data_IF_547171098361
#
_entry.id   IF_547171098361
#
_cell.length_a   1.000
_cell.length_b   1.000
_cell.length_c   1.000
_cell.angle_alpha   90.00
_cell.angle_beta   90.00
_cell.angle_gamma   90.00
#
_symmetry.space_group_name_H-M   'P 1'
#
loop_
_entity.id
_entity.type
_entity.pdbx_description
1 polymer ?
#
# COMPACT_ATOMS: atom_id res chain seq x y z
N UNK A 1 19.23 -5.67 -19.08
CA UNK A 1 19.15 -6.84 -18.24
C UNK A 1 19.10 -6.14 -16.60
N UNK A 2 18.39 -5.84 -15.82
CA UNK A 2 18.47 -5.68 -14.45
C UNK A 2 19.16 -5.85 -13.71
N UNK A 3 20.16 -5.20 -13.63
CA UNK A 3 21.22 -5.62 -12.44
C UNK A 3 21.07 -6.33 -11.32
N UNK A 4 21.21 -7.57 -11.32
CA UNK A 4 21.07 -7.95 -9.68
C UNK A 4 21.85 -6.88 -8.59
N UNK A 5 20.98 -6.60 -7.58
CA UNK A 5 20.87 -5.96 -6.41
C UNK A 5 21.66 -6.80 -5.32
N UNK A 6 21.98 -7.67 -5.09
CA UNK A 6 22.06 -8.69 -4.05
C UNK A 6 23.18 -8.53 -3.70
N UNK A 7 24.17 -8.81 -4.31
CA UNK A 7 25.91 -8.55 -3.71
C UNK A 7 26.24 -7.07 -3.26
N UNK A 8 25.89 -5.81 -4.26
CA UNK A 8 25.94 -4.86 -3.77
C UNK A 8 25.10 -4.43 -2.46
N UNK A 9 23.86 -4.52 -1.92
CA UNK A 9 23.04 -4.52 -0.88
C UNK A 9 23.72 -5.33 0.44
N UNK A 10 24.73 -6.38 0.03
CA UNK A 10 25.28 -7.28 0.95
C UNK A 10 26.95 -6.35 1.43
N UNK A 11 27.48 -5.74 0.74
CA UNK A 11 28.65 -5.64 0.33
C UNK A 11 28.22 -4.24 1.24
N UNK A 12 27.41 -3.39 1.26
CA UNK A 12 27.14 -2.12 1.49
C UNK A 12 26.47 -2.26 3.22
N UNK A 13 25.38 -3.38 3.73
CA UNK A 13 24.98 -3.32 5.05
C UNK A 13 25.91 -4.47 5.60
N UNK A 14 26.85 -4.98 5.25
CA UNK A 14 27.91 -5.93 5.84
C UNK A 14 28.40 -5.62 7.44
N UNK A 15 27.76 -6.39 8.64
CA UNK A 15 27.94 -6.04 10.16
C UNK A 15 26.61 -5.11 10.57
N UNK A 16 25.53 -4.75 9.38
CA UNK A 16 24.47 -4.10 10.19
C UNK A 16 23.55 -5.68 9.98
N UNK A 17 23.14 -6.15 8.85
CA UNK A 17 22.28 -6.56 8.31
C UNK A 17 23.07 -7.87 7.92
N UNK A 18 22.60 -8.98 7.95
CA UNK A 18 23.07 -10.58 6.83
C UNK A 18 21.84 -10.26 6.17
N UNK A 19 21.95 -10.30 4.47
CA UNK A 19 20.89 -10.13 3.66
C UNK A 19 21.02 -11.38 3.02
N UNK A 20 19.55 -12.18 3.33
CA UNK A 20 19.37 -13.28 2.95
C UNK A 20 18.75 -13.39 1.25
N UNK A 21 18.01 -12.97 0.89
CA UNK A 21 16.91 -13.36 -0.33
C UNK A 21 16.16 -12.38 -1.04
N UNK A 22 15.91 -11.75 -2.28
CA UNK A 22 14.90 -10.94 -2.37
C UNK A 22 13.64 -11.45 -2.51
N UNK A 23 12.91 -10.81 -1.99
CA UNK A 23 11.45 -11.18 -1.79
C UNK A 23 10.81 -10.57 -2.41
N UNK A 24 10.35 -9.06 -2.88
CA UNK A 24 9.90 -8.01 -3.79
C UNK A 24 10.56 -7.36 -4.34
N UNK A 25 9.85 -7.10 -5.67
CA UNK A 25 10.50 -6.32 -6.68
C UNK A 25 9.75 -5.33 -7.21
N UNK A 26 9.67 -4.33 -6.67
CA UNK A 26 8.83 -2.63 -7.58
C UNK A 26 9.67 -1.95 -8.43
N UNK A 27 9.08 -0.75 -9.13
CA UNK A 27 9.85 0.28 -9.89
C UNK A 27 10.62 0.88 -9.21
N UNK A 28 10.34 1.46 -8.01
CA UNK A 28 10.78 2.23 -6.80
C UNK A 28 12.14 1.61 -5.77
N UNK A 29 12.02 -0.05 -5.70
CA UNK A 29 13.11 -0.04 -4.89
C UNK A 29 12.62 -1.96 -4.88
N UNK A 30 13.80 -2.33 -4.05
CA UNK A 30 13.77 -3.70 -4.08
C UNK A 30 13.53 -4.38 -2.52
N UNK A 31 12.92 -5.63 -2.29
CA UNK A 31 12.71 -5.97 -0.55
C UNK A 31 13.41 -6.83 -1.18
N UNK A 32 14.18 -7.06 0.36
CA UNK A 32 14.87 -8.45 1.13
C UNK A 32 14.76 -9.06 2.22
N UNK A 33 14.56 -10.16 2.00
CA UNK A 33 14.40 -10.31 3.67
C UNK A 33 16.01 -10.62 3.99
N UNK A 34 16.09 -9.92 5.21
CA UNK A 34 17.59 -9.95 6.49
C UNK A 34 17.34 -10.30 7.34
N UNK A 35 18.25 -10.69 8.43
CA UNK A 35 18.68 -10.88 9.57
C UNK A 35 19.21 -9.63 10.34
N UNK A 36 18.87 -8.97 11.25
CA UNK A 36 19.23 -8.26 12.29
C UNK A 36 20.70 -8.48 13.28
N UNK A 37 21.34 -7.86 13.69
CA UNK A 37 22.63 -8.50 14.79
C UNK A 37 21.46 -9.49 16.05
N UNK A 38 20.26 -9.15 16.20
CA UNK A 38 19.63 -10.27 17.41
C UNK A 38 19.16 -11.01 16.45
N UNK A 39 19.33 -11.65 15.50
CA UNK A 39 18.86 -12.32 15.18
C UNK A 39 17.58 -12.70 14.33
N UNK A 40 17.06 -11.57 14.89
CA UNK A 40 14.98 -10.92 14.34
C UNK A 40 15.32 -11.10 12.50
N UNK A 41 14.55 -11.87 12.17
CA UNK A 41 14.15 -11.77 10.48
C UNK A 41 13.49 -10.24 10.52
N UNK A 42 13.78 -9.63 9.24
CA UNK A 42 13.56 -8.13 9.07
C UNK A 42 13.54 -8.09 7.46
N UNK A 43 12.60 -6.95 6.88
CA UNK A 43 12.28 -6.91 5.49
C UNK A 43 13.08 -5.51 5.59
N UNK A 44 13.78 -5.49 4.61
CA UNK A 44 15.19 -4.35 4.19
C UNK A 44 14.38 -4.28 3.04
N UNK A 45 14.19 -2.69 2.58
CA UNK A 45 13.78 -2.33 1.08
C UNK A 45 14.55 -1.63 1.08
N UNK A 46 15.59 -1.24 -0.74
CA UNK A 46 16.35 -0.71 -0.57
C UNK A 46 15.58 -0.06 -2.02
N UNK A 47 16.34 1.28 -1.99
CA UNK A 47 15.15 2.06 -3.04
C UNK A 47 16.16 1.71 -4.07
N UNK A 48 15.71 1.78 -5.83
CA UNK A 48 16.84 1.43 -7.11
C UNK A 48 17.32 2.69 -6.67
N UNK A 49 18.85 2.61 -7.48
CA UNK A 49 19.73 3.35 -7.48
C UNK A 49 19.95 4.44 -8.34
N UNK A 50 19.17 4.62 -9.15
CA UNK A 50 18.43 6.03 -9.80
C UNK A 50 17.89 6.69 -9.55
N UNK A 51 16.37 6.20 -8.43
CA UNK A 51 15.97 6.70 -7.52
C UNK A 51 16.86 7.32 -6.43
N UNK A 52 17.49 6.63 -5.94
CA UNK A 52 18.36 7.39 -4.57
C UNK A 52 19.58 8.39 -5.04
N UNK A 53 20.04 8.25 -6.22
CA UNK A 53 20.50 9.35 -6.57
C UNK A 53 20.26 10.87 -6.96
N UNK A 54 18.76 10.78 -6.98
CA UNK A 54 17.90 11.87 -7.19
C UNK A 54 17.17 12.49 -5.88
N UNK A 55 17.16 11.35 -5.11
CA UNK A 55 16.71 11.90 -3.92
C UNK A 55 17.36 12.29 -2.95
N UNK A 56 16.99 13.63 -2.31
CA UNK A 56 17.67 14.38 -0.94
C UNK A 56 17.68 13.21 0.15
N UNK A 57 18.76 12.32 0.45
CA UNK A 57 18.40 11.76 1.77
C UNK A 57 17.87 12.24 2.82
N UNK A 58 18.38 13.29 3.42
CA UNK A 58 18.27 14.26 4.70
C UNK A 58 16.52 14.68 4.54
N UNK A 59 15.16 14.61 3.14
CA UNK A 59 14.25 14.91 3.28
C UNK A 59 13.78 13.50 3.26
N UNK A 60 14.25 12.79 2.83
CA UNK A 60 13.45 11.22 2.54
C UNK A 60 13.38 10.74 3.77
N UNK A 61 14.59 11.10 4.53
CA UNK A 61 14.64 10.52 6.70
C UNK A 61 13.66 11.17 7.43
N UNK A 62 13.83 12.63 6.92
CA UNK A 62 12.93 13.42 7.87
C UNK A 62 11.22 13.22 7.27
N UNK A 63 10.75 12.33 7.01
CA UNK A 63 9.61 11.80 5.78
C UNK A 63 8.97 10.63 6.45
N UNK A 64 10.13 9.61 6.50
CA UNK A 64 10.45 8.79 7.03
C UNK A 64 10.62 8.86 8.85
N UNK A 65 10.97 9.44 9.18
CA UNK A 65 11.14 9.88 10.82
C UNK A 65 9.60 9.66 11.47
N UNK A 66 8.42 10.73 10.71
CA UNK A 66 7.82 10.78 11.19
C UNK A 66 6.70 9.23 11.01
N UNK A 67 7.45 8.19 10.52
CA UNK A 67 6.52 7.19 10.53
C UNK A 67 6.98 6.19 11.79
N UNK A 68 7.92 6.33 12.51
CA UNK A 68 8.66 5.92 13.76
C UNK A 68 7.73 5.47 14.90
N UNK A 69 6.70 6.15 15.24
CA UNK A 69 5.96 6.29 16.30
C UNK A 69 4.46 5.24 15.54
N UNK A 70 4.40 4.58 14.61
CA UNK A 70 3.29 4.30 14.35
C UNK A 70 3.59 2.60 14.74
N UNK A 71 2.79 2.44 15.53
CA UNK A 71 2.74 0.94 16.40
C UNK A 71 1.28 0.40 16.23
N UNK A 72 0.91 -0.62 15.35
CA UNK A 72 -0.21 -1.42 15.62
C UNK A 72 -0.02 -2.66 15.11
N UNK A 73 -1.13 -3.83 15.23
CA UNK A 73 -0.81 -4.86 14.58
C UNK A 73 -1.02 -5.21 13.76
N UNK A 74 -1.63 -4.29 12.88
CA UNK A 74 -1.73 -4.18 11.30
C UNK A 74 -0.86 -3.14 10.25
N UNK A 75 -0.09 -2.93 10.76
CA UNK A 75 1.29 -1.66 10.37
C UNK A 75 2.02 -2.84 10.62
N UNK A 76 3.27 -2.56 9.37
CA UNK A 76 4.70 -3.51 9.50
C UNK A 76 5.09 -2.13 10.03
N UNK A 77 5.60 -2.25 11.34
CA UNK A 77 7.01 -1.15 11.90
C UNK A 77 7.85 -0.81 11.27
N UNK A 78 8.55 0.43 11.42
CA UNK A 78 9.42 0.50 10.52
C UNK A 78 10.77 0.72 12.16
N UNK A 79 11.74 -0.12 11.60
CA UNK A 79 12.78 -0.47 12.44
C UNK A 79 13.94 0.63 12.68
N UNK A 80 14.14 0.54 11.16
CA UNK A 80 15.56 1.56 10.74
C UNK A 80 15.36 1.87 9.46
N UNK A 81 16.40 3.12 9.51
CA UNK A 81 16.79 3.40 7.80
C UNK A 81 18.17 3.84 8.14
N UNK A 82 18.70 4.10 6.65
CA UNK A 82 19.77 5.08 6.60
C UNK A 82 20.45 4.67 5.01
N UNK A 83 21.82 5.39 5.07
CA UNK A 83 22.23 5.08 3.79
C UNK A 83 23.77 4.73 3.99
N UNK A 84 24.04 3.70 3.24
CA UNK A 84 25.32 2.99 3.69
C UNK A 84 25.92 2.14 1.70
N UNK A 85 27.16 3.49 1.16
CA UNK A 85 27.77 2.86 -0.11
C UNK A 85 26.88 3.54 -0.89
N UNK A 86 25.95 4.32 -0.40
CA UNK A 86 25.07 4.81 -1.80
C UNK A 86 23.83 4.02 -1.93
N UNK A 87 23.47 3.17 -1.08
CA UNK A 87 22.53 2.21 -0.89
C UNK A 87 21.13 3.02 -0.16
N UNK A 88 20.37 3.66 -0.34
CA UNK A 88 19.52 3.99 0.57
C UNK A 88 18.18 3.00 0.42
N UNK A 89 18.17 2.88 2.63
CA UNK A 89 17.25 1.96 2.54
C UNK A 89 16.66 2.26 3.71
N UNK A 90 15.22 1.81 3.89
CA UNK A 90 14.92 1.72 5.41
C UNK A 90 14.45 0.11 5.99
N UNK A 91 14.25 -0.56 7.02
CA UNK A 91 13.73 -1.42 7.41
C UNK A 91 12.54 -1.97 8.01
N UNK A 92 12.00 -2.79 8.09
CA UNK A 92 10.53 -2.91 9.09
C UNK A 92 10.32 -4.19 8.90
N UNK A 93 9.51 -4.81 9.88
CA UNK A 93 8.89 -6.00 10.36
C UNK A 93 8.76 -6.76 9.39
N UNK A 94 9.19 -8.11 9.18
CA UNK A 94 9.24 -9.05 8.36
C UNK A 94 7.92 -9.68 8.49
N UNK A 95 6.54 -9.17 8.07
CA UNK A 95 5.27 -9.88 7.52
C UNK A 95 5.54 -11.29 6.95
N UNK A 96 5.31 -12.47 7.44
CA UNK A 96 4.81 -13.61 6.91
C UNK A 96 3.65 -13.84 6.44
N UNK A 97 3.59 -14.04 5.13
CA UNK A 97 2.68 -14.14 3.93
C UNK A 97 2.62 -13.55 2.90
N UNK A 98 1.53 -14.03 1.54
CA UNK A 98 1.67 -13.60 0.88
C UNK A 98 0.99 -12.26 0.68
N UNK A 99 1.14 -11.54 -0.21
CA UNK A 99 0.37 -10.23 -0.48
C UNK A 99 -1.07 -10.26 -1.29
N UNK A 100 -2.23 -9.06 -0.68
CA UNK A 100 -3.11 -9.73 -1.72
C UNK A 100 -3.39 -10.10 -2.73
N UNK A 101 -2.38 -8.99 -3.65
CA UNK A 101 -1.94 -9.31 -4.92
C UNK A 101 -1.99 -10.80 -5.56
N UNK A 102 -1.19 -11.19 -4.49
CA UNK A 102 -0.53 -12.48 -4.86
C UNK A 102 -1.84 -13.70 -4.78
N UNK A 103 -2.38 -13.54 -3.55
CA UNK A 103 -4.07 -14.16 -2.99
C UNK A 103 -4.95 -14.09 -4.04
N UNK A 104 -5.05 -12.90 -4.28
CA UNK A 104 -6.23 -12.75 -5.69
C UNK A 104 -5.81 -13.47 -7.01
N UNK A 105 -4.63 -13.30 -7.55
CA UNK A 105 -4.04 -13.90 -8.66
C UNK A 105 -4.34 -15.45 -8.37
N UNK A 106 -4.40 -16.05 -6.82
CA UNK A 106 -4.59 -17.57 -7.48
C UNK A 106 -5.90 -17.93 -6.95
N UNK A 107 -6.85 -17.12 -6.15
CA UNK A 107 -8.28 -17.45 -6.71
C UNK A 107 -9.23 -16.39 -7.22
N UNK A 108 -9.08 -15.61 -7.68
CA UNK A 108 -9.17 -14.54 -9.24
C UNK A 108 -10.13 -13.63 -7.91
N UNK A 109 -11.02 -13.93 -7.25
CA UNK A 109 -11.99 -13.18 -6.01
C UNK A 109 -11.49 -13.49 -4.55
N UNK A 110 -11.55 -12.92 -3.99
CA UNK A 110 -11.46 -13.51 -2.35
C UNK A 110 -13.39 -14.16 -1.48
N UNK A 111 -13.38 -14.57 -0.57
CA UNK A 111 -14.32 -14.84 -0.19
C UNK A 111 -14.52 -13.47 0.77
N UNK A 112 -16.22 -13.54 0.72
CA UNK A 112 -17.02 -12.19 1.29
C UNK A 112 -16.24 -11.95 2.58
N UNK A 113 -16.54 -13.38 3.66
CA UNK A 113 -15.70 -13.01 5.01
C UNK A 113 -14.40 -12.12 5.35
N UNK A 114 -13.33 -13.08 4.24
CA UNK A 114 -12.20 -12.59 4.11
C UNK A 114 -12.37 -11.30 3.90
N UNK A 115 -12.75 -10.99 2.65
CA UNK A 115 -12.66 -8.93 2.25
C UNK A 115 -13.31 -8.72 3.37
N UNK A 116 -14.24 -8.71 4.26
CA UNK A 116 -14.47 -7.93 5.43
C UNK A 116 -13.73 -7.96 6.68
N UNK A 117 -12.80 -9.16 6.66
CA UNK A 117 -11.38 -9.01 7.75
C UNK A 117 -10.21 -8.47 7.03
N UNK A 118 -10.36 -8.53 6.26
CA UNK A 118 -9.22 -7.12 5.11
C UNK A 118 -9.65 -6.16 5.81
N UNK A 119 -10.78 -5.77 5.16
CA UNK A 119 -11.53 -4.31 5.52
C UNK A 119 -11.52 -3.69 6.84
N UNK A 120 -11.79 -4.54 7.64
CA UNK A 120 -11.36 -4.46 9.38
C UNK A 120 -10.36 -3.90 9.37
N UNK A 121 -9.24 -4.92 9.24
CA UNK A 121 -7.85 -4.83 9.87
C UNK A 121 -6.86 -3.65 9.07
N UNK A 122 -7.47 -3.87 7.72
CA UNK A 122 -7.01 -2.05 7.17
C UNK A 122 -7.61 -0.69 7.31
N UNK A 123 -8.59 -0.90 7.96
CA UNK A 123 -9.19 0.24 8.52
C UNK A 123 -8.93 0.38 9.60
N UNK A 124 -8.48 -0.31 10.73
CA UNK A 124 -7.71 0.15 11.80
C UNK A 124 -6.40 0.30 11.81
N UNK A 125 -6.14 -0.11 10.89
CA UNK A 125 -4.31 0.12 10.59
C UNK A 125 -4.38 1.94 10.33
N UNK A 126 -5.17 1.96 9.24
CA UNK A 126 -5.49 3.49 8.52
C UNK A 126 -6.11 4.30 9.49
N UNK A 127 -6.83 4.06 10.28
CA UNK A 127 -7.77 4.89 11.65
C UNK A 127 -6.04 5.19 12.36
N UNK A 128 -5.31 4.24 12.95
CA UNK A 128 -4.31 4.88 13.85
C UNK A 128 -3.20 5.97 13.05
N UNK A 129 -3.08 5.47 11.88
CA UNK A 129 -2.38 6.47 10.93
C UNK A 129 -2.43 7.93 10.26
N UNK A 130 -4.20 7.99 10.38
CA UNK A 130 -4.51 9.00 10.46
C UNK A 130 -4.84 10.10 11.47
N UNK A 131 -5.20 9.23 12.88
CA UNK A 131 -5.31 9.98 13.80
C UNK A 131 -3.32 10.83 14.17
N UNK A 132 -2.71 10.13 13.95
CA UNK A 132 -1.25 10.91 13.71
C UNK A 132 -0.57 12.18 12.52
N UNK A 133 -1.73 12.55 11.75
CA UNK A 133 -1.90 13.18 10.66
C UNK A 133 -0.95 12.34 9.39
N UNK A 134 -0.74 10.90 9.35
CA UNK A 134 -0.15 10.34 8.58
C UNK A 134 -1.05 9.64 7.43
N UNK A 135 -1.33 9.88 6.08
CA UNK A 135 -2.10 9.67 4.97
C UNK A 135 -1.16 8.30 4.62
N UNK A 136 -1.18 7.32 3.90
CA UNK A 136 -0.43 6.05 3.48
C UNK A 136 -0.53 6.34 1.99
N UNK A 137 -1.35 7.40 1.12
CA UNK A 137 -1.03 7.83 -0.22
C UNK A 137 -0.97 6.66 -1.13
N UNK A 138 -0.72 4.87 -0.86
CA UNK A 138 -0.45 3.73 -1.91
C UNK A 138 -1.25 2.84 -1.33
N UNK A 139 -2.13 2.88 -0.61
CA UNK A 139 -3.26 1.77 -0.32
C UNK A 139 -3.43 0.89 -1.95
N UNK A 140 -2.43 -0.50 -1.92
CA UNK A 140 -3.10 -1.42 -3.28
C UNK A 140 -3.07 -2.85 -2.61
N UNK A 141 -3.53 -3.99 -3.01
CA UNK A 141 -2.73 -5.17 -2.56
C UNK A 141 -1.86 -5.73 -2.52
N UNK A 142 -0.78 -4.84 -3.21
CA UNK A 142 0.53 -5.23 -2.94
C UNK A 142 1.41 -5.04 -1.57
N UNK A 143 0.59 -4.00 -0.86
CA UNK A 143 1.18 -3.68 0.03
C UNK A 143 -0.11 -3.73 1.41
N UNK A 144 -0.72 -4.99 1.06
CA UNK A 144 -1.49 -5.41 2.00
C UNK A 144 -0.89 -7.08 2.07
N UNK A 145 -0.47 -7.43 3.48
CA UNK A 145 0.10 -8.60 3.40
C UNK A 145 -1.05 -9.58 4.05
N UNK A 146 -1.16 -10.71 4.01
CA UNK A 146 -2.41 -11.36 4.55
C UNK A 146 -1.23 -12.45 5.53
N UNK A 147 -0.98 -11.73 6.80
CA UNK A 147 -0.42 -12.75 8.08
C UNK A 147 -1.05 -13.49 8.61
N UNK A 148 -1.05 -14.54 9.53
CA UNK A 148 -1.76 -15.75 10.20
C UNK A 148 -2.58 -14.32 11.08
N UNK A 149 -2.16 -14.07 11.69
CA UNK A 149 -3.23 -12.86 12.73
C UNK A 149 -4.16 -11.66 11.97
N UNK A 150 -4.03 -11.89 10.40
CA UNK A 150 -4.33 -11.23 10.27
C UNK A 150 -4.23 -9.78 8.75
N UNK A 151 -4.78 -8.99 7.93
CA UNK A 151 -3.84 -8.29 7.00
C UNK A 151 -3.19 -7.19 7.72
N UNK A 152 -2.05 -7.16 7.11
CA UNK A 152 -0.78 -5.97 7.44
C UNK A 152 -0.89 -5.44 6.85
N UNK A 153 -1.08 -3.54 6.42
CA UNK A 153 -0.50 -2.93 6.10
C UNK A 153 1.04 -2.08 6.14
N UNK A 154 1.45 -2.55 4.73
CA UNK A 154 3.25 -2.06 4.67
C UNK A 154 3.20 -0.56 4.21
N UNK A 155 4.51 0.10 4.11
CA UNK A 155 4.95 1.19 2.96
C UNK A 155 4.21 2.03 3.57
N UNK A 156 3.94 2.39 4.67
CA UNK A 156 3.17 4.00 4.65
C UNK A 156 3.91 4.91 4.22
N UNK A 157 3.53 5.98 3.56
CA UNK A 157 3.88 7.38 3.23
C UNK A 157 5.29 7.16 2.47
N UNK A 158 6.06 6.07 1.90
CA UNK A 158 7.13 6.08 1.37
C UNK A 158 7.15 6.56 0.13
N UNK A 159 5.61 6.56 -0.51
CA UNK A 159 5.37 6.99 -1.91
C UNK A 159 6.28 8.98 -1.78
N UNK A 160 5.14 9.54 -0.72
CA UNK A 160 5.99 10.55 -0.66
C UNK A 160 7.23 11.23 -0.02
N UNK A 161 7.59 10.44 0.72
CA UNK A 161 9.30 10.61 1.03
C UNK A 161 9.72 10.39 -0.13
N UNK A 162 9.89 9.64 -0.75
CA UNK A 162 10.84 10.01 -2.51
C UNK A 162 10.49 10.64 -3.30
N UNK A 163 8.79 11.12 -3.14
CA UNK A 163 8.62 12.15 -4.00
C UNK A 163 8.79 13.92 -3.52
N UNK A 164 8.52 14.16 -2.32
CA UNK A 164 8.80 15.18 -1.57
C UNK A 164 10.67 15.20 -1.77
N UNK A 165 11.13 14.59 -1.42
CA UNK A 165 13.17 14.28 -2.07
C UNK A 165 13.39 14.45 -3.23
N UNK A 166 12.51 14.61 -3.83
CA UNK A 166 12.89 15.18 -5.42
C UNK A 166 13.12 14.42 -6.52
N UNK A 167 12.23 13.37 -6.52
CA UNK A 167 12.20 12.15 -7.45
C UNK A 167 11.21 12.33 -8.31
N UNK A 168 9.91 13.69 -8.03
CA UNK A 168 8.78 13.52 -9.10
C UNK A 168 9.13 13.73 -10.60
N UNK A 169 10.57 13.96 -11.30
CA UNK A 169 11.05 13.62 -13.08
C UNK A 169 10.96 12.33 -13.93
N UNK A 170 11.13 11.22 -11.80
CA UNK A 170 11.11 9.88 -12.25
C UNK A 170 9.91 9.17 -12.42
N UNK A 171 8.97 9.53 -11.70
CA UNK A 171 7.75 9.17 -11.56
C UNK A 171 6.36 9.32 -12.64
N UNK A 172 6.94 10.48 -13.28
CA UNK A 172 6.57 10.70 -14.69
C UNK A 172 6.80 9.71 -15.90
N UNK A 173 8.21 9.20 -15.65
CA UNK A 173 8.52 8.33 -16.52
C UNK A 173 8.24 6.61 -16.60
N UNK A 174 7.28 5.98 -15.97
CA UNK A 174 6.96 5.01 -16.43
C UNK A 174 7.77 4.36 -15.07
N UNK A 175 8.08 4.53 -13.97
CA UNK A 175 8.14 3.58 -12.89
C UNK A 175 6.77 2.79 -12.01
N UNK A 176 6.09 3.70 -12.34
CA UNK A 176 4.82 3.33 -11.38
C UNK A 176 3.70 2.24 -12.28
N UNK A 177 4.08 1.92 -13.12
CA UNK A 177 3.60 0.46 -14.05
C UNK A 177 2.65 -0.09 -12.57
N UNK A 178 1.31 0.05 -12.34
CA UNK A 178 0.44 -1.09 -11.63
C UNK A 178 0.00 -0.33 -10.37
N UNK A 179 -0.11 1.50 -10.09
CA UNK A 179 -0.63 2.03 -8.57
C UNK A 179 -1.45 2.52 -9.63
N UNK A 180 -1.58 2.89 -10.29
CA UNK A 180 -3.06 4.21 -11.50
C UNK A 180 -4.01 3.25 -11.12
N UNK A 181 -4.80 1.98 -10.72
CA UNK A 181 -5.65 1.64 -10.40
C UNK A 181 -6.27 1.61 -9.80
N UNK A 182 -5.79 2.24 -8.42
CA UNK A 182 -6.32 2.68 -7.06
C UNK A 182 -6.27 4.04 -6.53
N UNK A 183 -5.45 4.61 -7.22
CA UNK A 183 -5.28 6.24 -7.24
C UNK A 183 -6.70 7.13 -7.14
N UNK A 184 -6.97 7.68 -6.53
CA UNK A 184 -7.58 8.52 -5.64
C UNK A 184 -7.57 9.96 -6.96
N UNK A 185 -8.88 10.44 -7.45
CA UNK A 185 -9.08 11.28 -8.14
C UNK A 185 -8.51 12.76 -7.79
N UNK A 186 -7.64 12.95 -6.69
CA UNK A 186 -7.35 14.17 -6.11
C UNK A 186 -5.55 14.18 -6.23
N UNK A 187 -5.34 12.56 -6.17
CA UNK A 187 -4.07 12.34 -6.31
C UNK A 187 -3.59 12.56 -8.07
N UNK A 188 -4.55 12.45 -8.27
CA UNK A 188 -4.50 11.88 -10.29
C UNK A 188 -4.42 13.54 -10.31
N UNK A 189 -4.63 14.44 -10.15
CA UNK A 189 -5.32 15.94 -10.35
C UNK A 189 -3.83 16.47 -9.88
N UNK A 190 -3.25 15.91 -9.15
CA UNK A 190 -1.96 16.33 -8.29
C UNK A 190 -1.88 17.49 -7.28
N UNK A 191 -3.82 17.45 -6.13
CA UNK A 191 -3.76 18.14 -5.55
C UNK A 191 -2.58 17.97 -4.45
N UNK A 192 -2.29 19.24 -3.51
CA UNK A 192 -1.81 19.52 -2.79
C UNK A 192 -2.38 18.85 -1.17
N UNK A 193 -3.76 19.46 -1.47
CA UNK A 193 -4.72 18.70 -0.15
C UNK A 193 -5.26 17.02 -0.21
N UNK A 194 -4.17 16.42 0.01
CA UNK A 194 -4.25 15.12 0.28
C UNK A 194 -4.41 14.66 1.44
N UNK A 195 -5.83 14.11 1.90
CA UNK A 195 -5.91 13.69 3.60
C UNK A 195 -6.49 12.42 3.74
N UNK A 196 -6.98 12.15 4.41
CA UNK A 196 -7.02 10.47 5.05
C UNK A 196 -8.11 9.89 3.83
N UNK A 197 -9.14 11.07 3.12
CA UNK A 197 -9.89 10.42 2.51
C UNK A 197 -9.81 9.64 0.56
N UNK A 198 -8.05 9.75 0.83
CA UNK A 198 -7.45 9.39 -0.62
C UNK A 198 -7.08 8.20 -0.34
N UNK A 199 -6.75 7.70 1.03
CA UNK A 199 -6.40 6.17 1.30
C UNK A 199 -7.75 5.39 1.31
N UNK A 200 -8.85 6.02 1.58
CA UNK A 200 -10.67 5.19 1.76
C UNK A 200 -10.80 5.31 0.31
N UNK A 201 -10.69 6.07 -0.40
CA UNK A 201 -10.94 5.71 -2.16
C UNK A 201 -9.79 4.43 -2.34
N UNK A 202 -8.63 4.72 -2.22
CA UNK A 202 -8.10 3.32 -2.12
C UNK A 202 -8.60 2.04 -2.17
N UNK A 203 -8.81 2.05 -0.65
CA UNK A 203 -9.16 0.93 0.00
C UNK A 203 -10.33 0.36 -0.78
N UNK A 204 -11.19 1.39 -1.06
CA UNK A 204 -13.06 1.21 -1.78
C UNK A 204 -12.42 0.52 -3.16
N UNK A 205 -11.45 1.04 -3.70
CA UNK A 205 -10.57 -0.21 -4.90
C UNK A 205 -10.03 -1.29 -4.86
N UNK A 206 -9.59 -1.21 -3.15
CA UNK A 206 -9.14 -2.27 -3.02
C UNK A 206 -9.90 -3.47 -2.84
N UNK A 207 -11.39 -3.49 -2.00
CA UNK A 207 -12.27 -3.96 -1.61
C UNK A 207 -13.06 -4.27 -2.83
N UNK A 208 -13.43 -3.67 -3.63
CA UNK A 208 -13.90 -3.84 -5.16
C UNK A 208 -13.37 -4.70 -5.80
N UNK A 209 -12.24 -4.97 -5.78
CA UNK A 209 -11.67 -5.86 -7.16
C UNK A 209 -11.09 -6.90 -6.10
N UNK A 210 -11.30 -7.09 -4.24
CA UNK A 210 -11.68 -8.52 -4.02
C UNK A 210 -12.53 -9.14 -3.87
N UNK A 211 -13.33 -8.59 -4.23
CA UNK A 211 -14.91 -8.94 -4.54
C UNK A 211 -15.22 -9.46 -5.82
N UNK A 212 -15.18 -8.36 -6.72
CA UNK A 212 -15.19 -8.75 -8.53
C UNK A 212 -13.95 -9.36 -9.16
N UNK A 213 -13.18 -9.74 -8.57
CA UNK A 213 -11.91 -10.39 -9.09
C UNK A 213 -10.65 -9.42 -10.05
N UNK A 214 -11.58 -7.82 -10.29
CA UNK A 214 -10.96 -7.01 -11.08
C UNK A 214 -10.81 -5.73 -10.54
N UNK A 215 -10.12 -4.84 -10.98
CA UNK A 215 -10.18 -3.61 -10.33
C UNK A 215 -11.55 -2.89 -10.74
N UNK A 216 -11.66 -1.82 -10.23
CA UNK A 216 -13.30 -1.00 -11.13
C UNK A 216 -13.08 -0.38 -11.99
N UNK A 217 -11.92 0.12 -12.51
CA UNK A 217 -11.42 0.39 -13.86
C UNK A 217 -10.49 0.08 -14.02
N UNK A 218 -10.65 -0.83 -15.84
CA UNK A 218 -9.74 -1.02 -16.41
C UNK A 218 -9.61 -0.64 -18.08
N UNK A 219 -8.33 -0.47 -18.51
CA UNK A 219 -8.10 -0.15 -19.66
C UNK A 219 -6.95 -0.86 -20.11
N UNK A 220 -6.10 -0.70 -21.46
CA UNK A 220 -5.13 -0.88 -21.85
C UNK A 220 -3.60 0.12 -21.50
N UNK A 221 -4.74 1.27 -21.73
CA UNK A 221 -3.64 2.33 -21.87
C UNK A 221 -4.21 3.30 -20.10
N UNK A 222 -2.91 3.32 -19.61
CA UNK A 222 -2.79 3.63 -18.28
C UNK A 222 -3.62 5.45 -18.20
N UNK A 223 -3.56 5.90 -19.21
CA UNK A 223 -3.82 7.38 -18.79
C UNK A 223 -5.30 7.49 -19.05
N UNK A 224 -5.94 6.33 -19.76
CA UNK A 224 -7.11 6.29 -20.09
C UNK A 224 -7.47 5.67 -18.32
N UNK A 225 -7.31 5.04 -17.84
CA UNK A 225 -7.62 4.01 -15.92
C UNK A 225 -7.93 5.62 -15.46
N UNK A 226 -6.79 6.67 -14.98
CA UNK A 226 -6.80 7.80 -14.87
C UNK A 226 -7.57 8.60 -14.93
N UNK A 227 -8.25 8.78 -16.37
CA UNK A 227 -9.33 9.24 -16.66
C UNK A 227 -10.58 8.73 -16.24
N UNK A 228 -10.85 7.28 -16.20
CA UNK A 228 -11.85 6.81 -15.38
C UNK A 228 -11.92 7.27 -14.20
N UNK A 229 -10.54 7.08 -13.08
CA UNK A 229 -10.93 7.37 -11.93
C UNK A 229 -11.59 8.64 -11.59
N UNK A 230 -11.14 9.57 -12.39
CA UNK A 230 -11.51 11.09 -12.41
C UNK A 230 -12.99 10.93 -12.78
N UNK A 231 -13.50 11.09 -13.70
CA UNK A 231 -14.83 11.02 -14.58
C UNK A 231 -16.02 9.96 -14.93
N UNK A 232 -15.49 8.71 -14.64
CA UNK A 232 -16.38 7.55 -14.75
C UNK A 232 -17.17 7.64 -13.29
N UNK A 233 -18.87 7.20 -13.91
CA UNK A 233 -19.71 6.51 -12.30
C UNK A 233 -18.32 5.48 -11.64
N UNK A 234 -19.23 5.68 -10.52
CA UNK A 234 -18.40 4.23 -9.88
C UNK A 234 -19.74 2.90 -9.89
N UNK A 235 -18.54 2.09 -10.83
CA UNK A 235 -18.98 0.51 -10.63
C UNK A 235 -20.27 0.13 -9.66
N UNK A 236 -21.07 -0.70 -9.67
CA UNK A 236 -21.42 -1.39 -8.42
C UNK A 236 -20.75 -2.84 -8.42
N UNK A 237 -20.30 -2.95 -7.29
CA UNK A 237 -20.26 -4.63 -7.62
C UNK A 237 -20.95 -5.59 -7.33
N UNK A 238 -21.89 -5.25 -7.38
CA UNK A 238 -23.27 -6.12 -7.40
C UNK A 238 -23.04 -6.45 -8.36
N UNK A 239 -23.23 -5.61 -9.71
CA UNK A 239 -22.81 -6.25 -11.09
C UNK A 239 -21.84 -7.52 -11.22
N UNK A 240 -21.17 -7.57 -10.67
CA UNK A 240 -19.72 -8.01 -10.31
C UNK A 240 -20.17 -9.32 -9.69
N UNK A 241 -20.99 -9.11 -8.60
CA UNK A 241 -21.16 -10.15 -7.43
C UNK A 241 -22.37 -10.11 -6.73
N UNK A 242 -23.35 -10.51 -7.26
CA UNK A 242 -24.82 -10.20 -6.70
C UNK A 242 -25.10 -10.87 -5.48
N UNK A 243 -24.26 -11.87 -5.10
CA UNK A 243 -24.01 -12.19 -3.36
C UNK A 243 -23.60 -11.37 -2.53
N UNK A 244 -23.08 -10.34 -2.83
CA UNK A 244 -22.67 -9.07 -1.46
C UNK A 244 -23.81 -8.57 -0.90
N UNK A 245 -22.94 -8.84 0.39
CA UNK A 245 -24.73 -7.93 1.33
C UNK A 245 -24.27 -6.74 0.65
N UNK A 246 -25.97 -5.94 0.78
CA UNK A 246 -26.29 -4.68 0.27
C UNK A 246 -25.18 -3.50 1.18
N UNK A 247 -24.96 -3.92 2.47
CA UNK A 247 -23.97 -2.53 3.44
C UNK A 247 -23.12 -2.81 3.10
N UNK A 248 -22.25 -3.73 2.54
CA UNK A 248 -20.96 -3.57 2.07
C UNK A 248 -20.86 -3.24 0.63
N UNK A 249 -21.34 -3.43 -0.20
CA UNK A 249 -21.74 -2.95 -1.36
C UNK A 249 -21.79 -1.41 -1.49
N UNK A 250 -22.37 -0.78 -0.66
CA UNK A 250 -22.90 1.04 -0.33
C UNK A 250 -21.90 1.63 0.51
N UNK A 251 -21.22 0.40 0.99
CA UNK A 251 -19.59 0.98 1.82
C UNK A 251 -18.59 1.45 0.80
N UNK A 252 -18.69 0.64 -0.17
CA UNK A 252 -17.41 0.22 -0.86
C UNK A 252 -18.11 1.59 -2.25
N UNK A 253 -19.22 1.58 -2.43
CA UNK A 253 -19.50 2.57 -3.17
C UNK A 253 -19.39 3.76 -3.28
N UNK A 254 -19.71 4.04 -1.28
CA UNK A 254 -19.49 5.44 -0.95
C UNK A 254 -18.24 5.86 -0.68
N UNK A 255 -17.12 4.70 -0.93
CA UNK A 255 -15.46 5.40 -0.25
C UNK A 255 -15.00 5.36 -1.78
N UNK A 256 -15.73 4.90 -2.91
CA UNK A 256 -15.25 5.26 -4.21
C UNK A 256 -15.51 7.18 -4.70
N UNK A 257 -16.23 7.31 -4.16
CA UNK A 257 -17.02 8.70 -4.56
C UNK A 257 -15.92 9.48 -5.11
N UNK A 258 -16.09 10.34 -5.94
CA UNK A 258 -14.94 10.89 -6.56
C UNK A 258 -14.88 12.49 -6.10
N UNK A 259 -15.77 12.71 -5.46
CA UNK A 259 -16.02 14.11 -4.78
C UNK A 259 -15.15 13.37 -3.55
N UNK A 260 -14.01 14.07 -2.26
CA UNK A 260 -13.53 13.82 -1.30
C UNK A 260 -14.81 13.92 -0.43
N UNK A 261 -15.60 14.62 -0.54
CA UNK A 261 -16.72 15.34 0.73
C UNK A 261 -17.77 14.35 0.76
N UNK A 262 -18.17 13.49 -0.19
CA UNK A 262 -19.33 12.39 -0.49
C UNK A 262 -19.09 10.89 -0.01
N UNK A 263 -17.22 10.99 0.36
CA UNK A 263 -16.68 10.11 1.25
C UNK A 263 -16.74 9.51 2.33
N UNK A 264 -16.78 8.37 2.95
CA UNK A 264 -16.31 8.47 4.54
C UNK A 264 -15.44 9.12 4.67
N UNK A 265 -16.21 9.95 6.04
CA UNK A 265 -15.05 11.14 6.79
C UNK A 265 -13.72 10.94 7.31
N UNK A 266 -13.66 9.70 7.92
CA UNK A 266 -12.61 8.14 8.23
C UNK A 266 -13.01 7.20 8.39
N UNK A 267 -11.70 6.57 8.59
CA UNK A 267 -11.60 5.35 8.53
C UNK A 267 -12.52 4.37 9.44
N UNK A 268 -12.55 4.93 10.54
CA UNK A 268 -13.78 4.65 11.95
C UNK A 268 -14.74 4.31 11.42
N UNK A 269 -15.46 5.77 10.55
CA UNK A 269 -16.74 6.03 10.35
C UNK A 269 -17.10 4.65 9.24
N UNK A 270 -15.78 4.51 8.20
CA UNK A 270 -15.93 3.53 7.37
C UNK A 270 -16.30 2.04 7.60
N UNK A 271 -15.21 1.52 8.84
CA UNK A 271 -15.17 0.80 9.58
C UNK A 271 -17.01 0.40 10.20
N UNK A 272 -17.29 1.11 11.09
CA UNK A 272 -18.31 0.63 11.51
C UNK A 272 -19.61 1.00 10.74
N UNK A 273 -19.59 0.82 9.30
CA UNK A 273 -20.66 1.12 8.34
C UNK A 273 -20.60 -0.62 7.92
N UNK A 274 -19.17 -1.13 7.99
CA UNK A 274 -19.49 -2.53 7.41
C UNK A 274 -20.36 -3.81 8.11
N UNK A 275 -20.88 -4.55 7.48
CA UNK A 275 -21.01 -5.29 8.15
C UNK A 275 -20.10 -6.29 9.54
N UNK A 276 -20.96 -7.11 10.52
CA UNK A 276 -20.80 -7.92 11.34
C UNK A 276 -19.82 -8.50 11.03
N UNK A 277 -18.30 -8.71 11.35
CA UNK A 277 -17.89 -10.14 11.26
C UNK A 277 -18.64 -11.26 12.09
N UNK A 278 -19.27 -12.33 10.93
CA UNK A 278 -19.72 -13.51 11.58
C UNK A 278 -18.59 -14.59 12.55
N UNK A 279 -19.20 -14.86 13.70
CA UNK A 279 -18.17 -15.41 14.39
C UNK A 279 -17.78 -17.53 13.09
N UNK A 280 -16.46 -17.27 12.80
CA UNK A 280 -16.15 -18.39 12.13
C UNK A 280 -16.56 -19.43 13.13
N UNK A 281 -17.30 -20.43 12.35
CA UNK A 281 -18.01 -21.79 12.25
C UNK A 281 -16.86 -22.58 13.14
N UNK A 282 -16.52 -22.67 14.24
CA UNK A 282 -16.08 -23.79 15.21
C UNK A 282 -15.41 -25.28 14.40
#
# INVERSE_FOLDING_TARGET
>A
MARDLLPMVRQALNGRYVVDREIGRGGAARVFAARASDGRLVALKVLHPQLAASVAAERFFREIHHLAPLEHPHIARLIDYGEEDWVLYYVMDYVEGPTLKQHLQSVRRAGITDTLRIAHDVLDALACAHDRGIVHRDVKPENILLAPQGAVLVDFGIARAVSQAGADRLTRSGFAVGTSAYMSPEQIAGSDDIDARSDIYSLGCVLFESLAGRPPYEDPFEDAVLRLHRTAPVPSVLERRDDTPPALAETIHRAMAKDPADRWPNAQMMRSALPALEPSPR
#
